data_IF_389308877711
#
_entry.id   IF_389308877711
#
_cell.length_a   1.000
_cell.length_b   1.000
_cell.length_c   1.000
_cell.angle_alpha   90.00
_cell.angle_beta   90.00
_cell.angle_gamma   90.00
#
_symmetry.space_group_name_H-M   'P 1'
#
loop_
_entity.id
_entity.type
_entity.pdbx_description
1 polymer ?
#
# COMPACT_ATOMS: atom_id res chain seq x y z
N UNK A 1 17.04 8.23 -5.74
CA UNK A 1 16.50 7.33 -4.21
C UNK A 1 17.73 6.35 -3.97
N UNK A 2 18.62 5.69 -4.63
CA UNK A 2 19.63 4.65 -4.78
C UNK A 2 20.73 5.73 -3.51
N UNK A 3 21.16 6.41 -3.96
CA UNK A 3 22.10 7.78 -3.01
C UNK A 3 21.71 8.21 -2.02
N UNK A 4 20.23 8.51 -1.58
CA UNK A 4 19.68 9.27 -0.67
C UNK A 4 19.60 8.02 0.64
N UNK A 5 19.72 8.48 1.81
CA UNK A 5 19.34 7.85 2.94
C UNK A 5 18.10 7.48 3.28
N UNK A 6 17.75 6.86 4.44
CA UNK A 6 16.46 6.68 4.78
C UNK A 6 15.96 7.60 5.24
N UNK A 7 16.56 8.32 6.45
CA UNK A 7 16.27 9.49 6.81
C UNK A 7 15.91 10.98 5.91
N UNK A 8 16.59 10.77 4.58
CA UNK A 8 16.23 11.63 3.61
C UNK A 8 15.07 11.80 2.95
N UNK A 9 14.59 10.48 2.81
CA UNK A 9 13.24 9.99 2.42
C UNK A 9 12.44 9.84 3.12
N UNK A 10 12.36 9.78 4.49
CA UNK A 10 11.62 10.00 5.35
C UNK A 10 11.46 11.51 5.47
N UNK A 11 11.92 12.37 5.32
CA UNK A 11 12.07 13.95 5.87
C UNK A 11 11.14 14.88 4.29
N UNK A 12 11.76 13.79 3.22
CA UNK A 12 10.76 14.44 1.72
C UNK A 12 9.26 13.86 2.02
N UNK A 13 8.77 12.93 2.98
CA UNK A 13 7.43 12.17 3.22
C UNK A 13 6.87 13.18 3.90
N UNK A 14 7.67 13.52 5.11
CA UNK A 14 7.27 14.34 6.11
C UNK A 14 7.11 15.67 5.59
N UNK A 15 8.06 16.96 4.76
CA UNK A 15 7.98 17.54 3.94
C UNK A 15 6.61 17.84 3.41
N UNK A 16 6.44 17.03 2.43
CA UNK A 16 5.33 16.70 1.50
C UNK A 16 3.60 16.98 1.98
N UNK A 17 3.73 16.18 3.28
CA UNK A 17 2.90 16.27 4.46
C UNK A 17 2.53 17.34 5.11
N UNK A 18 3.66 18.01 5.73
CA UNK A 18 2.80 19.02 6.50
C UNK A 18 3.20 20.53 6.33
N UNK A 19 4.24 20.54 4.99
CA UNK A 19 4.45 21.92 4.14
C UNK A 19 3.79 22.17 2.39
N UNK A 20 3.98 20.96 2.22
CA UNK A 20 2.80 21.05 0.82
C UNK A 20 4.15 20.05 -0.37
N UNK A 21 2.94 20.02 -1.45
CA UNK A 21 4.31 19.06 -2.33
C UNK A 21 4.14 20.06 -3.74
N UNK A 22 5.97 20.04 -4.06
CA UNK A 22 5.97 20.67 -5.51
C UNK A 22 5.86 21.85 -5.24
N UNK A 23 6.06 22.83 -4.22
CA UNK A 23 6.31 23.92 -4.36
C UNK A 23 4.47 24.63 -4.11
N UNK A 24 3.72 24.07 -3.85
CA UNK A 24 2.47 24.21 -3.81
C UNK A 24 1.97 24.33 -2.42
N UNK A 25 1.08 24.79 -1.85
CA UNK A 25 0.08 24.73 -0.40
C UNK A 25 -1.05 23.34 -0.07
N UNK A 26 -0.61 22.49 -1.48
CA UNK A 26 -1.34 21.58 -1.49
C UNK A 26 -0.58 20.28 -0.40
N UNK A 27 -1.14 19.34 0.65
CA UNK A 27 -0.19 18.64 1.18
C UNK A 27 -1.05 17.05 0.82
N UNK A 28 0.12 16.08 1.37
CA UNK A 28 -0.23 14.73 1.23
C UNK A 28 -1.13 13.80 2.58
N UNK A 29 -2.02 13.56 2.31
CA UNK A 29 -3.21 12.75 3.00
C UNK A 29 -2.86 11.64 3.09
N UNK A 30 -1.68 10.70 2.62
CA UNK A 30 -1.81 9.25 2.68
C UNK A 30 0.21 9.28 2.23
N UNK A 31 0.70 8.31 2.51
CA UNK A 31 2.21 8.14 2.46
C UNK A 31 1.79 6.60 1.24
N UNK A 32 1.64 6.96 0.23
CA UNK A 32 1.35 5.85 -1.36
C UNK A 32 1.79 6.45 -2.64
N UNK A 33 2.19 5.77 -3.33
CA UNK A 33 1.80 3.98 -3.16
C UNK A 33 3.24 3.69 -2.82
N UNK A 34 3.11 2.90 -1.72
CA UNK A 34 4.92 2.28 -1.55
C UNK A 34 5.02 0.82 -1.74
N UNK A 35 5.73 0.49 -2.87
CA UNK A 35 5.44 -0.95 -3.45
C UNK A 35 6.82 -2.11 -2.98
N UNK A 36 6.55 -3.47 -3.10
CA UNK A 36 7.54 -4.54 -3.53
C UNK A 36 7.41 -4.72 -4.95
N UNK A 37 8.39 -5.79 -5.26
CA UNK A 37 8.77 -6.17 -6.42
C UNK A 37 7.90 -7.40 -6.55
N UNK A 38 7.62 -8.30 -7.90
CA UNK A 38 6.77 -9.50 -7.32
C UNK A 38 7.87 -10.53 -6.78
N UNK A 39 7.38 -11.38 -5.45
CA UNK A 39 7.90 -12.29 -4.77
C UNK A 39 8.99 -12.10 -3.98
N UNK A 40 9.69 -11.05 -4.02
CA UNK A 40 10.56 -10.32 -3.17
C UNK A 40 10.19 -8.55 -2.66
N UNK A 41 11.06 -8.26 -1.70
CA UNK A 41 11.54 -7.31 -1.39
C UNK A 41 12.59 -6.73 -1.37
N UNK A 42 12.87 -6.06 -2.51
CA UNK A 42 14.57 -5.37 -2.91
C UNK A 42 15.11 -4.46 -1.46
N UNK A 43 16.69 -4.67 -1.77
CA UNK A 43 17.09 -3.55 -0.50
C UNK A 43 16.73 -2.00 -1.07
N UNK A 44 16.19 -1.58 -1.92
CA UNK A 44 15.77 -0.33 -2.09
C UNK A 44 14.42 -0.08 -1.96
N UNK A 45 13.66 -1.23 -1.95
CA UNK A 45 12.16 -1.24 -1.46
C UNK A 45 11.93 -1.28 0.22
N UNK A 46 12.73 -2.18 -0.04
CA UNK A 46 13.06 -2.39 2.08
C UNK A 46 13.34 -0.68 2.55
N UNK A 47 14.09 0.28 1.97
CA UNK A 47 14.39 1.16 2.49
C UNK A 47 13.61 1.74 2.19
N UNK A 48 12.72 2.05 0.70
CA UNK A 48 11.49 2.77 0.92
C UNK A 48 10.57 2.52 2.31
N UNK A 49 9.56 1.01 2.52
CA UNK A 49 9.22 1.00 3.75
C UNK A 49 9.65 1.33 5.04
N UNK A 50 10.74 1.51 5.14
CA UNK A 50 11.55 1.99 6.51
C UNK A 50 11.37 3.13 6.40
N UNK A 51 11.36 4.46 5.33
CA UNK A 51 11.19 5.49 5.60
C UNK A 51 9.80 5.91 5.23
N UNK A 52 8.98 5.01 5.07
CA UNK A 52 7.20 5.28 4.90
C UNK A 52 7.27 4.79 6.17
N UNK A 53 7.87 4.13 7.28
CA UNK A 53 7.26 3.86 8.96
C UNK A 53 8.24 4.89 9.49
N UNK A 54 8.91 5.69 9.29
CA UNK A 54 9.67 6.96 9.87
C UNK A 54 8.29 7.89 9.77
N UNK A 55 8.11 7.88 8.31
CA UNK A 55 6.92 9.43 8.19
C UNK A 55 5.84 9.14 8.96
N UNK A 56 5.46 7.99 8.69
CA UNK A 56 4.06 7.51 9.45
C UNK A 56 4.30 7.66 10.85
N UNK A 57 5.12 7.28 11.67
CA UNK A 57 5.28 7.78 13.06
C UNK A 57 5.63 9.28 13.39
N UNK A 58 6.17 9.87 12.55
CA UNK A 58 6.14 11.27 13.07
C UNK A 58 5.05 11.96 12.36
N UNK A 59 4.06 11.56 11.54
CA UNK A 59 3.20 12.12 11.03
C UNK A 59 1.91 11.96 11.42
N UNK A 60 1.33 10.72 11.76
CA UNK A 60 0.37 9.73 12.13
C UNK A 60 -0.37 9.66 10.75
N UNK A 61 0.02 9.96 9.54
CA UNK A 61 -0.55 9.93 8.22
C UNK A 61 -0.67 8.44 7.94
N UNK A 62 -2.11 7.97 7.23
CA UNK A 62 -1.55 6.24 7.04
C UNK A 62 -0.66 5.77 5.71
N UNK A 63 -0.39 4.64 5.62
CA UNK A 63 0.69 4.24 4.22
C UNK A 63 -0.53 3.20 3.47
N UNK A 64 -0.38 3.17 2.13
CA UNK A 64 -0.98 2.80 1.42
C UNK A 64 0.06 1.99 0.38
N UNK A 65 0.39 0.59 0.66
CA UNK A 65 1.07 -0.20 -0.25
C UNK A 65 0.54 -0.77 -1.58
N UNK A 66 1.92 -0.96 -2.69
CA UNK A 66 1.04 -1.79 -3.48
C UNK A 66 1.61 -3.18 -3.59
N UNK A 67 1.38 -4.47 -4.17
CA UNK A 67 1.65 -5.45 -4.20
C UNK A 67 2.15 -6.28 -5.73
N UNK A 68 2.95 -6.31 -5.78
CA UNK A 68 3.65 -7.32 -7.35
C UNK A 68 2.36 -8.21 -7.30
N UNK A 69 0.95 -8.44 -7.97
CA UNK A 69 0.42 -9.67 -8.20
C UNK A 69 0.53 -10.23 -6.91
N UNK A 70 -0.59 -9.55 -5.75
CA UNK A 70 -1.16 -9.73 -4.51
C UNK A 70 0.18 -10.47 -4.01
N UNK A 71 1.32 -10.14 -3.90
CA UNK A 71 2.59 -11.11 -3.05
C UNK A 71 3.01 -9.77 -2.18
N UNK A 72 4.00 -10.82 -1.19
CA UNK A 72 4.91 -10.44 -0.42
C UNK A 72 4.03 -9.74 0.66
N UNK A 73 2.44 -9.10 0.62
CA UNK A 73 2.02 -8.48 1.81
C UNK A 73 2.03 -8.77 3.11
N UNK A 74 2.14 -9.66 3.28
CA UNK A 74 2.31 -10.21 5.00
C UNK A 74 3.47 -9.73 5.42
N UNK A 75 4.84 -9.60 4.30
CA UNK A 75 6.14 -9.24 4.48
C UNK A 75 6.07 -7.98 4.63
N UNK A 76 5.28 -7.04 3.80
CA UNK A 76 4.80 -5.72 3.66
C UNK A 76 4.68 -5.80 5.30
N UNK A 77 4.03 -6.23 5.84
CA UNK A 77 2.96 -5.79 7.38
C UNK A 77 4.04 -6.02 8.13
N UNK A 78 4.60 -7.25 8.28
CA UNK A 78 6.12 -7.43 9.43
C UNK A 78 6.99 -6.44 9.27
N UNK A 79 7.61 -5.57 8.08
CA UNK A 79 8.55 -5.20 7.99
C UNK A 79 8.18 -3.64 8.78
N UNK A 80 7.05 -2.98 8.07
CA UNK A 80 6.33 -1.85 8.88
C UNK A 80 6.35 -1.83 10.06
N UNK A 81 5.50 -3.36 11.15
CA UNK A 81 5.47 -3.27 12.33
C UNK A 81 6.64 -3.64 13.02
N UNK A 82 7.79 -3.90 12.65
CA UNK A 82 9.21 -3.91 12.91
C UNK A 82 9.59 -2.65 13.58
N UNK A 83 9.37 -1.86 12.25
CA UNK A 83 9.37 -0.65 12.47
C UNK A 83 8.50 0.02 13.39
N UNK A 84 7.49 -0.19 13.98
CA UNK A 84 6.73 0.36 15.01
C UNK A 84 5.65 0.66 14.24
N UNK A 85 4.93 0.64 12.90
CA UNK A 85 3.91 1.16 12.51
C UNK A 85 2.97 0.39 13.24
N UNK A 86 1.40 0.73 13.59
CA UNK A 86 0.42 0.64 14.01
C UNK A 86 -0.04 -0.46 12.76
N UNK A 87 -0.65 -1.43 12.48
CA UNK A 87 -0.96 -1.83 11.17
C UNK A 87 -2.40 -1.58 10.98
N UNK A 88 -3.39 -1.26 11.73
CA UNK A 88 -4.19 -0.54 12.09
C UNK A 88 -4.54 0.28 10.78
N UNK A 89 -3.65 1.38 10.68
CA UNK A 89 -3.14 2.54 9.53
C UNK A 89 -2.46 1.91 8.45
N UNK A 90 -2.65 0.70 8.26
CA UNK A 90 -1.76 0.48 6.88
C UNK A 90 -3.03 -0.59 6.09
N UNK A 91 -2.87 0.16 4.50
CA UNK A 91 -3.72 -0.36 3.97
C UNK A 91 -2.99 -1.38 2.82
N UNK A 92 -2.99 -2.54 2.61
CA UNK A 92 -2.39 -3.64 1.40
C UNK A 92 -3.35 -3.73 0.02
N UNK A 93 -2.65 -2.92 -1.23
CA UNK A 93 -2.86 -2.43 -2.42
C UNK A 93 -2.70 -3.67 -3.29
N UNK A 94 -3.62 -4.39 -4.11
CA UNK A 94 -3.39 -5.16 -5.11
C UNK A 94 -4.16 -6.58 -4.49
N UNK A 95 -4.34 -6.83 -3.73
CA UNK A 95 -4.39 -8.22 -2.47
C UNK A 95 -5.75 -8.95 -3.60
N UNK A 96 -5.94 -8.92 -4.35
CA UNK A 96 -7.15 -9.24 -5.77
C UNK A 96 -6.69 -9.59 -7.38
N UNK A 97 -5.43 -9.94 -7.54
CA UNK A 97 -4.77 -10.60 -8.62
C UNK A 97 -4.66 -11.48 -8.69
N UNK A 98 -4.81 -12.90 -7.78
CA UNK A 98 -5.15 -14.09 -7.54
C UNK A 98 -5.54 -14.30 -6.06
N UNK A 99 -5.80 -15.91 -6.66
CA UNK A 99 -6.31 -16.45 -5.29
C UNK A 99 -5.73 -16.72 -4.01
N UNK A 100 -5.85 -15.44 -3.35
CA UNK A 100 -5.40 -15.16 -2.53
C UNK A 100 -6.18 -14.91 -1.15
N UNK A 101 -7.04 -15.47 -0.80
CA UNK A 101 -7.93 -15.71 0.60
C UNK A 101 -7.10 -15.55 2.00
N UNK A 102 -6.46 -17.04 1.60
CA UNK A 102 -5.52 -16.94 3.46
C UNK A 102 -4.55 -15.58 3.65
N UNK A 103 -3.65 -14.91 2.70
CA UNK A 103 -3.07 -13.86 3.22
C UNK A 103 -4.07 -12.98 3.45
N UNK A 104 -4.73 -12.76 2.46
CA UNK A 104 -6.25 -11.21 3.27
C UNK A 104 -6.52 -11.68 4.89
N UNK A 105 -7.11 -13.00 5.00
CA UNK A 105 -7.16 -13.38 6.49
C UNK A 105 -6.25 -13.05 7.24
N UNK A 106 -4.89 -13.35 7.12
CA UNK A 106 -3.88 -12.89 7.96
C UNK A 106 -3.45 -11.90 8.20
N UNK A 107 -3.74 -11.49 6.60
CA UNK A 107 -3.42 -9.64 6.95
C UNK A 107 -4.34 -8.75 7.55
N UNK A 108 -5.65 -9.02 7.71
CA UNK A 108 -6.80 -8.55 8.17
C UNK A 108 -6.52 -8.90 9.77
N UNK A 109 -6.34 -10.33 9.95
CA UNK A 109 -6.02 -10.54 11.38
C UNK A 109 -4.69 -9.48 12.16
N UNK A 110 -3.85 -9.87 11.58
CA UNK A 110 -3.00 -9.11 11.99
C UNK A 110 -3.02 -7.19 12.17
N UNK A 111 -4.77 -6.28 12.11
CA UNK A 111 -4.83 -5.16 11.82
C UNK A 111 -5.48 -4.55 10.44
N UNK A 112 -4.32 -5.47 9.92
CA UNK A 112 -4.45 -3.86 8.41
C UNK A 112 -5.76 -4.14 7.88
N UNK A 113 -5.56 -3.11 6.58
CA UNK A 113 -7.13 -3.60 5.69
C UNK A 113 -6.27 -3.77 4.52
N UNK A 114 -7.43 -4.21 3.70
CA UNK A 114 -6.82 -4.91 2.25
C UNK A 114 -7.49 -4.00 1.11
N UNK A 115 -6.99 -3.63 0.14
CA UNK A 115 -7.19 -3.17 -1.18
C UNK A 115 -7.95 -4.36 -2.27
N UNK A 116 -9.32 -4.30 -2.26
CA UNK A 116 -10.21 -4.90 -3.67
C UNK A 116 -9.96 -3.91 -4.81
N UNK A 117 -8.55 -3.28 -5.29
CA UNK A 117 -8.67 -1.97 -5.87
C UNK A 117 -8.31 -2.22 -7.63
N UNK A 118 -8.19 -3.42 -8.20
CA UNK A 118 -8.09 -4.46 -9.45
C UNK A 118 -9.43 -4.75 -10.27
N UNK A 119 -10.46 -4.50 -9.64
CA UNK A 119 -11.73 -4.88 -9.93
C UNK A 119 -11.90 -3.93 -11.48
N UNK A 120 -12.31 -4.64 -12.93
CA UNK A 120 -12.76 -4.21 -14.06
C UNK A 120 -11.02 -4.88 -14.43
N UNK A 121 -10.01 -5.45 -14.03
CA UNK A 121 -8.82 -5.90 -14.81
C UNK A 121 -8.73 -7.43 -14.91
N UNK A 122 -9.79 -7.35 -15.55
CA UNK A 122 -10.39 -8.72 -16.12
C UNK A 122 -9.40 -9.61 -16.48
N UNK A 123 -8.41 -9.21 -17.28
CA UNK A 123 -7.33 -10.03 -17.82
C UNK A 123 -5.95 -10.29 -16.89
N UNK A 124 -6.33 -10.04 -16.13
CA UNK A 124 -5.04 -10.41 -14.77
C UNK A 124 -5.55 -11.41 -13.95
N UNK A 125 -7.39 -11.04 -13.79
CA UNK A 125 -7.59 -11.56 -12.67
C UNK A 125 -8.97 -11.48 -13.33
N UNK A 126 -10.50 -13.02 -12.76
CA UNK A 126 -11.93 -12.38 -13.27
C UNK A 126 -12.98 -11.60 -11.95
N UNK A 127 -13.46 -11.00 -12.26
CA UNK A 127 -14.01 -10.27 -10.89
C UNK A 127 -14.97 -11.50 -10.30
N UNK A 128 -15.47 -12.05 -11.13
CA UNK A 128 -16.14 -13.55 -10.57
C UNK A 128 -15.73 -13.78 -9.77
N UNK A 129 -14.57 -13.98 -9.49
CA UNK A 129 -13.34 -14.57 -8.82
C UNK A 129 -13.13 -13.78 -7.51
N UNK A 130 -12.93 -12.08 -7.58
CA UNK A 130 -12.61 -11.36 -6.70
C UNK A 130 -14.37 -11.26 -5.62
N UNK A 131 -15.49 -11.27 -6.56
CA UNK A 131 -16.72 -11.19 -5.97
C UNK A 131 -16.59 -12.43 -4.90
N UNK A 132 -16.51 -13.80 -4.96
CA UNK A 132 -15.76 -14.75 -4.33
C UNK A 132 -15.32 -14.76 -3.38
N UNK A 133 -14.18 -14.00 -3.29
CA UNK A 133 -13.87 -13.78 -1.72
C UNK A 133 -14.15 -12.62 -1.23
N UNK A 134 -14.79 -11.71 -2.12
CA UNK A 134 -15.62 -10.95 -1.15
C UNK A 134 -16.84 -11.31 -0.09
N UNK A 135 -17.20 -12.43 -0.73
CA UNK A 135 -18.58 -13.24 -0.06
C UNK A 135 -17.95 -13.93 0.68
N UNK A 136 -16.47 -14.32 0.68
CA UNK A 136 -15.76 -15.00 1.57
C UNK A 136 -15.46 -14.43 2.69
N UNK A 137 -15.11 -13.47 3.34
CA UNK A 137 -15.05 -12.31 3.60
C UNK A 137 -16.27 -11.44 4.37
N UNK A 138 -16.72 -11.46 4.35
CA UNK A 138 -18.99 -11.08 4.34
C UNK A 138 -19.06 -11.92 5.13
N UNK A 139 -19.21 -13.35 4.91
CA UNK A 139 -19.53 -14.82 5.71
C UNK A 139 -18.77 -14.66 6.82
N UNK A 140 -17.79 -13.91 7.04
CA UNK A 140 -16.84 -13.84 8.45
C UNK A 140 -17.03 -12.54 8.72
N UNK A 141 -17.78 -11.94 8.68
CA UNK A 141 -17.70 -10.37 9.25
C UNK A 141 -16.97 -9.34 9.45
N UNK A 142 -15.62 -9.16 8.02
CA UNK A 142 -14.12 -8.79 7.83
C UNK A 142 -14.67 -7.44 6.54
N UNK A 143 -15.82 -7.57 6.25
CA UNK A 143 -15.97 -6.17 5.37
C UNK A 143 -15.34 -4.56 6.15
N UNK A 144 -15.51 -4.85 7.35
CA UNK A 144 -15.08 -3.53 8.46
C UNK A 144 -13.82 -3.22 8.20
N UNK A 145 -12.66 -3.97 7.06
CA UNK A 145 -11.32 -3.97 6.91
C UNK A 145 -10.97 -3.91 5.43
N UNK A 146 -12.11 -4.15 4.25
CA UNK A 146 -12.45 -4.24 3.00
C UNK A 146 -12.09 -2.94 2.70
N UNK A 147 -11.17 -2.31 1.68
CA UNK A 147 -11.57 -1.39 0.81
C UNK A 147 -11.57 -1.68 -0.52
N UNK A 148 -12.91 -1.03 -1.36
CA UNK A 148 -12.84 -1.64 -2.80
C UNK A 148 -12.84 -0.14 -3.94
N UNK A 149 -12.48 -0.28 -4.50
CA UNK A 149 -11.78 0.83 -5.65
C UNK A 149 -11.73 0.30 -7.07
N UNK A 150 -12.32 1.42 -8.00
CA UNK A 150 -11.38 0.44 -9.84
C UNK A 150 -10.37 1.78 -9.88
N UNK A 151 -9.34 0.66 -9.84
CA UNK A 151 -7.90 0.95 -10.51
C UNK A 151 -7.48 1.77 -11.65
N UNK A 152 -8.60 3.00 -11.91
CA UNK A 152 -8.39 2.94 -13.03
C UNK A 152 -6.91 4.59 -13.18
N UNK A 153 -6.61 4.64 -14.10
CA UNK A 153 -5.61 5.36 -14.25
C UNK A 153 -5.86 6.37 -14.61
N UNK A 154 -5.81 7.86 -14.45
CA UNK A 154 -6.35 9.01 -15.41
C UNK A 154 -4.29 9.21 -15.58
N UNK A 155 -4.40 9.51 -16.73
CA UNK A 155 -2.89 9.88 -17.27
C UNK A 155 -2.89 11.30 -16.88
N UNK A 156 -2.34 11.87 -15.03
CA UNK A 156 -2.62 13.54 -14.72
C UNK A 156 -0.92 13.53 -15.20
N UNK A 157 -0.93 15.19 -15.76
CA UNK A 157 -0.18 15.73 -15.91
C UNK A 157 1.11 15.86 -15.19
N UNK A 158 1.29 15.57 -13.86
CA UNK A 158 1.85 15.89 -12.77
C UNK A 158 3.20 14.98 -12.61
N UNK A 159 4.45 15.51 -12.87
CA UNK A 159 5.72 14.75 -12.48
C UNK A 159 6.17 13.83 -11.39
N UNK A 160 5.63 13.90 -10.55
CA UNK A 160 6.14 13.45 -9.14
C UNK A 160 5.37 11.94 -9.28
N UNK A 161 5.01 10.83 -10.17
CA UNK A 161 4.67 9.73 -10.53
C UNK A 161 5.91 8.44 -9.78
N UNK A 162 7.05 8.71 -9.25
CA UNK A 162 7.70 8.19 -8.82
C UNK A 162 8.21 6.82 -7.82
N UNK A 163 6.39 7.02 -7.14
CA UNK A 163 6.05 5.92 -6.49
C UNK A 163 5.21 4.70 -6.99
N UNK A 164 4.28 4.82 -8.01
CA UNK A 164 3.62 4.35 -8.83
C UNK A 164 4.30 2.64 -9.29
N UNK A 165 5.76 2.71 -9.67
CA UNK A 165 6.23 1.63 -10.49
C UNK A 165 7.68 1.24 -9.62
N UNK A 166 7.60 1.10 -8.11
CA UNK A 166 8.90 -0.08 -7.72
C UNK A 166 8.37 -1.05 -7.19
#
# INVERSE_FOLDING_TARGET
>A
MATRSVQELAQEMVDEIEQGIDGTDLKAGIIAEIGSSEGKITPLEEKVFIAAALAHNQTGRPISTHTSFSTMGLEQLALLQAHGVDLSRVTVGHCDLKDNLDNILKMIDLGAYVQFDTIGKNSYYPDEKRIAMLHALRDRGLLNRVIAVDGYYAPLPFKSQWWLWL
#
